data_IF_891529709098
#
_entry.id   IF_891529709098
#
_cell.length_a   1.000
_cell.length_b   1.000
_cell.length_c   1.000
_cell.angle_alpha   90.00
_cell.angle_beta   90.00
_cell.angle_gamma   90.00
#
_symmetry.space_group_name_H-M   'P 1'
#
loop_
_entity.id
_entity.type
_entity.pdbx_description
1 polymer ?
#
# COMPACT_ATOMS: atom_id res chain seq x y z
N UNK A 1 -5.32 12.61 -38.39
CA UNK A 1 -5.17 11.94 -37.23
C UNK A 1 -6.46 11.26 -36.44
N UNK A 2 -7.05 10.01 -36.64
CA UNK A 2 -7.76 9.15 -36.41
C UNK A 2 -7.95 9.65 -34.81
N UNK A 3 -9.17 9.98 -34.06
CA UNK A 3 -9.24 9.91 -32.66
C UNK A 3 -9.20 8.77 -31.90
N UNK A 4 -8.35 8.38 -31.27
CA UNK A 4 -7.87 7.39 -30.42
C UNK A 4 -9.41 6.52 -29.96
N UNK A 5 -9.49 5.62 -30.43
CA UNK A 5 -10.74 4.36 -30.15
C UNK A 5 -10.84 4.49 -28.88
N UNK A 6 -12.03 4.03 -27.59
CA UNK A 6 -11.83 3.96 -26.37
C UNK A 6 -11.18 2.62 -26.13
N UNK A 7 -11.24 2.33 -26.99
CA UNK A 7 -10.03 0.60 -27.10
C UNK A 7 -8.94 0.85 -26.85
N UNK A 8 -8.43 1.36 -27.55
CA UNK A 8 -6.73 1.80 -27.29
C UNK A 8 -6.66 2.91 -26.14
N UNK A 9 -7.53 3.58 -25.55
CA UNK A 9 -7.53 3.96 -24.15
C UNK A 9 -7.29 2.81 -22.90
N UNK A 10 -8.39 1.96 -23.04
CA UNK A 10 -8.29 0.72 -22.28
C UNK A 10 -6.72 0.28 -22.25
N UNK A 11 -6.79 -0.29 -23.55
CA UNK A 11 -5.37 -0.89 -23.20
C UNK A 11 -4.13 -0.04 -22.86
N UNK A 12 -4.20 1.15 -23.13
CA UNK A 12 -3.27 1.64 -22.63
C UNK A 12 -2.80 2.36 -20.87
N UNK A 13 -4.64 1.99 -20.38
CA UNK A 13 -4.39 1.80 -18.40
C UNK A 13 -3.80 0.35 -17.95
N UNK A 14 -3.65 -0.93 -19.03
CA UNK A 14 -2.93 -2.48 -18.59
C UNK A 14 -2.07 -1.94 -17.80
N UNK A 15 -0.39 -1.36 -18.39
CA UNK A 15 0.37 -1.18 -18.02
C UNK A 15 0.09 -0.96 -16.12
N UNK A 16 -0.61 0.86 -16.01
CA UNK A 16 -0.70 1.15 -14.76
C UNK A 16 -1.81 -0.13 -13.84
N UNK A 17 -2.45 -0.69 -14.58
CA UNK A 17 -3.30 -1.77 -13.09
C UNK A 17 -2.56 -2.93 -13.11
N UNK A 18 -1.86 -3.45 -13.96
CA UNK A 18 -0.74 -4.24 -14.00
C UNK A 18 0.12 -3.84 -12.71
N UNK A 19 1.00 -2.90 -12.40
CA UNK A 19 1.72 -2.29 -11.89
C UNK A 19 0.92 -1.71 -10.07
N UNK A 20 -0.08 -1.16 -10.36
CA UNK A 20 -0.63 -1.55 -8.83
C UNK A 20 -1.13 -2.51 -8.30
N UNK A 21 -1.58 -3.78 -9.41
CA UNK A 21 -1.60 -5.43 -8.78
C UNK A 21 -0.96 -6.20 -8.05
N UNK A 22 0.49 -5.40 -8.60
CA UNK A 22 2.06 -5.94 -8.45
C UNK A 22 2.29 -5.01 -6.96
N UNK A 23 1.96 -3.94 -6.86
CA UNK A 23 2.44 -3.26 -5.36
C UNK A 23 1.30 -3.70 -4.33
N UNK A 24 0.21 -3.80 -4.41
CA UNK A 24 -1.23 -4.67 -4.25
C UNK A 24 -0.79 -5.47 -3.16
N UNK A 25 0.22 -6.89 -3.67
CA UNK A 25 0.89 -7.47 -2.96
C UNK A 25 1.41 -7.92 -2.37
N UNK A 26 2.73 -6.60 -2.54
CA UNK A 26 3.54 -6.18 -1.95
C UNK A 26 3.61 -5.26 -0.45
N UNK A 27 2.10 -4.78 -0.96
CA UNK A 27 1.41 -3.98 0.29
C UNK A 27 0.99 -4.70 1.72
N UNK A 28 0.58 -5.54 1.02
CA UNK A 28 -0.33 -6.85 1.83
C UNK A 28 0.46 -6.89 3.28
N UNK A 29 1.57 -7.85 3.04
CA UNK A 29 2.80 -8.13 4.08
C UNK A 29 3.23 -7.01 5.07
N UNK A 30 3.68 -5.77 4.46
CA UNK A 30 4.37 -4.73 5.02
C UNK A 30 3.06 -4.00 6.29
N UNK A 31 1.82 -4.11 5.20
CA UNK A 31 0.13 -2.96 6.09
C UNK A 31 0.55 -4.57 7.17
N UNK A 32 0.43 -5.61 7.56
CA UNK A 32 0.05 -6.75 8.13
C UNK A 32 1.72 -6.11 9.79
N UNK A 33 2.78 -6.36 9.36
CA UNK A 33 3.49 -5.91 9.85
C UNK A 33 3.21 -4.80 11.02
N UNK A 34 2.72 -3.63 9.93
CA UNK A 34 2.53 -2.19 10.52
C UNK A 34 1.35 -2.50 11.54
N UNK A 35 0.66 -3.60 11.79
CA UNK A 35 -0.67 -3.17 12.32
C UNK A 35 -2.13 -2.99 11.62
N UNK A 36 -1.80 -2.84 10.41
CA UNK A 36 -2.48 -2.43 9.42
C UNK A 36 -3.46 -3.49 8.55
N UNK A 37 -4.64 -3.77 8.63
CA UNK A 37 -5.44 -4.26 7.81
C UNK A 37 -5.15 -4.52 6.33
N UNK A 38 -5.84 -5.78 5.56
CA UNK A 38 -6.03 -5.73 4.18
C UNK A 38 -6.40 -4.73 3.26
N UNK A 39 -7.59 -4.21 4.48
CA UNK A 39 -8.25 -3.09 3.63
C UNK A 39 -7.47 -1.56 3.66
N UNK A 40 -6.42 -1.86 4.36
CA UNK A 40 -5.59 -0.35 4.29
C UNK A 40 -4.49 -0.53 2.82
N UNK A 41 -4.25 -2.15 2.81
CA UNK A 41 -3.67 -2.34 1.56
C UNK A 41 -4.21 -2.10 0.39
N UNK A 42 -5.71 -2.25 0.21
CA UNK A 42 -6.60 -2.35 -0.86
C UNK A 42 -6.20 -0.99 -1.58
N UNK A 43 -6.00 0.42 -0.83
CA UNK A 43 -5.79 1.43 -1.11
C UNK A 43 -4.88 1.63 -2.47
N UNK A 44 -3.97 0.82 -2.01
CA UNK A 44 -2.65 0.75 -3.35
C UNK A 44 -3.00 0.12 -4.68
N UNK A 45 -4.26 -0.51 -5.17
CA UNK A 45 -5.09 -0.75 -5.95
C UNK A 45 -5.33 0.65 -6.75
N UNK A 46 -5.60 1.69 -6.41
CA UNK A 46 -5.62 2.89 -6.59
C UNK A 46 -4.39 3.83 -7.68
N UNK A 47 -4.38 3.48 -8.66
CA UNK A 47 -2.85 3.98 -8.93
C UNK A 47 -2.29 5.11 -8.85
N UNK A 48 -3.02 6.48 -8.61
CA UNK A 48 -2.38 7.95 -7.85
C UNK A 48 -2.01 7.49 -7.33
N UNK A 49 -2.95 6.73 -5.85
CA UNK A 49 -2.34 6.99 -4.76
C UNK A 49 -1.62 5.58 -4.37
N UNK A 50 -1.44 4.83 -5.00
CA UNK A 50 -0.04 4.00 -4.62
C UNK A 50 1.28 4.16 -4.42
N UNK A 51 1.74 5.08 -4.62
CA UNK A 51 2.91 5.79 -4.27
C UNK A 51 3.04 6.64 -2.86
N UNK A 52 2.16 7.37 -2.57
CA UNK A 52 1.67 7.56 -1.35
C UNK A 52 0.99 6.90 0.05
N UNK A 53 0.64 5.67 -0.04
CA UNK A 53 -0.18 4.46 0.40
C UNK A 53 0.87 3.69 0.81
N UNK A 54 2.44 3.35 0.08
CA UNK A 54 3.15 2.93 0.34
C UNK A 54 4.26 3.38 0.61
N UNK A 55 4.60 4.42 0.62
CA UNK A 55 5.49 5.31 1.36
C UNK A 55 5.17 5.95 2.94
N UNK A 56 3.80 6.05 2.87
CA UNK A 56 3.21 5.95 4.44
C UNK A 56 3.30 4.57 4.74
N UNK A 57 2.95 3.78 4.60
CA UNK A 57 3.26 2.54 5.64
C UNK A 57 4.74 1.73 5.32
N UNK A 58 5.64 2.47 4.24
CA UNK A 58 7.16 2.10 4.93
C UNK A 58 7.59 3.07 6.18
N UNK A 59 6.80 4.28 6.07
CA UNK A 59 7.15 5.38 7.25
C UNK A 59 6.59 5.08 8.59
N UNK A 60 5.92 4.46 8.85
CA UNK A 60 5.05 3.61 9.91
C UNK A 60 6.11 2.62 10.81
N UNK A 61 6.55 2.45 12.11
CA UNK A 61 7.17 1.82 13.06
C UNK A 61 6.46 0.48 12.82
N UNK A 62 7.30 -0.55 12.80
CA UNK A 62 6.38 -1.97 13.32
C UNK A 62 5.73 -2.21 14.55
N UNK A 63 4.53 -2.83 13.97
CA UNK A 63 3.79 -3.06 15.48
C UNK A 63 5.09 -3.81 16.70
N UNK A 64 5.30 -4.63 16.26
CA UNK A 64 6.47 -4.93 17.24
C UNK A 64 7.21 -4.42 17.93
N UNK A 65 7.97 -3.18 17.16
CA UNK A 65 8.45 -2.10 18.13
C UNK A 65 7.52 -1.36 18.87
N UNK A 66 6.67 -1.24 18.64
CA UNK A 66 5.72 -0.53 19.59
C UNK A 66 5.26 -1.10 20.80
N UNK A 67 4.67 -2.59 21.12
CA UNK A 67 4.55 -3.43 21.87
C UNK A 67 5.51 -3.49 23.14
N UNK A 68 6.66 -3.98 22.23
CA UNK A 68 7.85 -3.95 23.18
C UNK A 68 8.24 -2.79 23.81
N UNK A 69 8.30 -1.50 23.37
CA UNK A 69 8.26 -0.66 23.63
C UNK A 69 7.03 0.22 24.77
N UNK A 70 5.86 -0.32 24.80
CA UNK A 70 4.84 0.04 25.75
C UNK A 70 4.81 -0.90 26.98
N UNK A 71 5.44 -2.02 26.56
CA UNK A 71 5.45 -3.49 27.88
C UNK A 71 6.81 -2.91 28.73
N UNK A 72 8.05 -1.89 28.17
CA UNK A 72 9.11 -1.64 28.84
C UNK A 72 8.56 0.03 29.92
N UNK A 73 7.59 0.90 29.30
CA UNK A 73 7.03 2.06 30.21
C UNK A 73 6.25 1.21 30.97
N UNK A 74 4.96 0.27 30.76
CA UNK A 74 4.66 0.11 31.86
C UNK A 74 5.28 -0.86 32.87
N UNK A 75 6.32 -1.23 32.97
CA UNK A 75 7.31 -1.32 33.62
C UNK A 75 7.69 -0.59 35.03
N UNK A 76 8.09 0.57 34.64
CA UNK A 76 9.02 2.06 34.73
C UNK A 76 7.91 2.51 35.71
N UNK A 77 6.83 2.12 35.91
CA UNK A 77 5.65 2.52 36.89
C UNK A 77 5.13 1.94 38.40
#
# INVERSE_FOLDING_TARGET
>A
MGEPSLAHALISMVPFLLTTLIFFFFAIPISRRKGKGVGFAAWCLIPFLTPFILFHLVSLTDKSVLDRLAALEGKTS
#
